data_IF_727692817427
#
_entry.id   IF_727692817427
#
_cell.length_a   1.000
_cell.length_b   1.000
_cell.length_c   1.000
_cell.angle_alpha   90.00
_cell.angle_beta   90.00
_cell.angle_gamma   90.00
#
_symmetry.space_group_name_H-M   'P 1'
#
loop_
_entity.id
_entity.type
_entity.pdbx_description
1 polymer ?
#
# COMPACT_ATOMS: atom_id res chain seq x y z
N UNK A 1 20.45 11.67 23.62
CA UNK A 1 20.21 10.21 22.90
C UNK A 1 18.61 10.30 22.76
N UNK A 2 17.84 10.73 21.36
CA UNK A 2 16.45 10.42 21.59
C UNK A 2 15.88 9.19 22.15
N UNK A 3 14.81 9.44 22.89
CA UNK A 3 14.02 8.23 23.83
C UNK A 3 13.18 7.67 22.38
N UNK A 4 14.02 6.01 22.52
CA UNK A 4 13.25 5.33 21.62
C UNK A 4 11.44 5.70 21.67
N UNK A 5 10.76 5.60 22.89
CA UNK A 5 9.08 6.10 22.98
C UNK A 5 9.12 7.18 22.53
N UNK A 6 9.93 8.35 22.22
CA UNK A 6 9.66 9.70 21.37
C UNK A 6 9.50 9.27 20.44
N UNK A 7 10.72 8.58 19.47
CA UNK A 7 10.39 8.52 17.92
C UNK A 7 9.49 7.80 17.67
N UNK A 8 9.18 6.50 18.65
CA UNK A 8 7.88 5.88 18.52
C UNK A 8 6.49 6.64 17.86
N UNK A 9 6.46 7.36 19.41
CA UNK A 9 4.98 8.50 19.60
C UNK A 9 4.70 9.47 18.18
N UNK A 10 6.26 10.04 17.51
CA UNK A 10 6.39 10.87 16.70
C UNK A 10 5.93 10.14 15.49
N UNK A 11 6.31 9.15 15.51
CA UNK A 11 6.34 7.98 13.82
C UNK A 11 4.49 7.47 13.96
N UNK A 12 3.96 7.06 15.01
CA UNK A 12 2.41 7.02 14.94
C UNK A 12 1.95 8.52 14.87
N UNK A 13 2.27 9.72 15.22
CA UNK A 13 1.32 10.29 15.01
C UNK A 13 1.44 11.61 13.81
N UNK A 14 2.45 10.76 13.13
CA UNK A 14 3.19 11.46 11.61
C UNK A 14 2.13 10.64 10.92
N UNK A 15 2.07 9.18 11.14
CA UNK A 15 1.09 8.28 10.12
C UNK A 15 -0.36 8.49 10.20
N UNK A 16 -0.84 9.21 11.33
CA UNK A 16 -2.42 9.83 11.41
C UNK A 16 -2.18 11.29 10.48
N UNK A 17 -0.84 11.90 10.05
CA UNK A 17 -0.58 13.57 9.44
C UNK A 17 -0.69 12.45 7.47
N UNK A 18 -0.09 11.58 7.60
CA UNK A 18 -0.03 10.82 6.24
C UNK A 18 -1.21 10.64 5.43
N UNK A 19 -1.80 9.67 6.18
CA UNK A 19 -3.40 9.16 6.41
C UNK A 19 -4.18 10.45 5.94
N UNK A 20 -4.16 11.05 6.57
CA UNK A 20 -5.46 12.45 6.46
C UNK A 20 -4.66 13.36 5.06
N UNK A 21 -3.16 13.33 4.98
CA UNK A 21 -3.03 13.73 3.54
C UNK A 21 -3.92 12.86 2.32
N UNK A 22 -3.47 11.90 2.18
CA UNK A 22 -3.59 10.76 1.46
C UNK A 22 -5.17 10.59 1.65
N UNK A 23 -6.04 10.41 1.96
CA UNK A 23 -7.15 11.21 2.21
C UNK A 23 -7.74 12.13 1.68
N UNK A 24 -7.15 13.11 1.56
CA UNK A 24 -7.46 14.74 0.74
C UNK A 24 -7.30 14.69 -0.48
N UNK A 25 -5.92 13.58 -0.76
CA UNK A 25 -5.81 13.37 -2.36
C UNK A 25 -6.70 12.61 -3.12
N UNK A 26 -7.85 13.42 -3.28
CA UNK A 26 -8.89 12.29 -3.28
C UNK A 26 -8.46 11.59 -4.78
N UNK A 27 -7.57 12.28 -5.74
CA UNK A 27 -7.24 11.41 -6.73
C UNK A 27 -6.50 9.90 -6.89
N UNK A 28 -5.40 9.87 -5.72
CA UNK A 28 -4.49 9.07 -4.91
C UNK A 28 -5.61 7.84 -4.24
N UNK A 29 -6.58 8.19 -3.62
CA UNK A 29 -7.54 7.42 -3.22
C UNK A 29 -8.09 6.46 -3.86
N UNK A 30 -9.15 6.97 -5.41
CA UNK A 30 -9.12 6.69 -5.96
C UNK A 30 -8.91 5.76 -7.29
N UNK A 31 -7.59 6.13 -7.32
CA UNK A 31 -6.38 5.18 -8.04
C UNK A 31 -5.99 4.37 -7.43
N UNK A 32 -5.76 4.53 -6.24
CA UNK A 32 -4.89 3.20 -5.38
C UNK A 32 -6.25 2.29 -4.63
N UNK A 33 -6.88 2.85 -4.57
CA UNK A 33 -8.08 1.67 -3.38
C UNK A 33 -8.97 1.37 -5.00
N UNK A 34 -9.82 2.29 -5.31
CA UNK A 34 -10.89 2.13 -6.06
C UNK A 34 -10.51 1.38 -7.52
N UNK A 35 -9.39 1.73 -7.57
CA UNK A 35 -9.05 1.28 -9.64
C UNK A 35 -8.90 -0.38 -9.82
N UNK A 36 -8.21 -1.22 -8.66
CA UNK A 36 -8.30 -2.38 -8.29
C UNK A 36 -9.68 -3.08 -8.17
N UNK A 37 -10.58 -2.40 -7.34
CA UNK A 37 -11.95 -3.15 -7.51
C UNK A 37 -13.09 -2.71 -8.70
N UNK A 38 -12.64 -1.33 -9.28
CA UNK A 38 -12.94 -1.40 -10.42
C UNK A 38 -12.79 -2.51 -11.49
N UNK A 39 -11.20 -2.66 -12.02
CA UNK A 39 -10.98 -3.75 -12.50
C UNK A 39 -11.51 -4.70 -12.34
N UNK A 40 -11.31 -5.40 -11.27
CA UNK A 40 -12.04 -6.36 -10.49
C UNK A 40 -13.34 -6.84 -10.97
N UNK A 41 -14.54 -6.07 -10.86
CA UNK A 41 -15.91 -5.84 -11.45
C UNK A 41 -16.05 -5.84 -12.50
N UNK A 42 -14.98 -5.25 -13.31
CA UNK A 42 -15.31 -5.08 -15.03
C UNK A 42 -14.61 -6.52 -15.42
N UNK A 43 -13.61 -7.18 -15.10
CA UNK A 43 -13.21 -8.10 -15.24
C UNK A 43 -13.28 -9.68 -14.91
N UNK A 44 -13.89 -9.37 -13.58
CA UNK A 44 -14.64 -10.81 -13.09
C UNK A 44 -16.37 -11.10 -13.66
N UNK A 45 -16.92 -9.96 -14.16
CA UNK A 45 -18.30 -9.69 -14.65
C UNK A 45 -17.96 -10.60 -16.36
N UNK A 46 -16.73 -9.74 -16.61
CA UNK A 46 -16.66 -10.11 -18.42
C UNK A 46 -16.03 -11.85 -18.20
N UNK A 47 -15.09 -12.02 -17.55
CA UNK A 47 -14.38 -13.04 -18.04
C UNK A 47 -14.71 -14.38 -16.69
N UNK A 48 -15.64 -15.23 -17.06
CA UNK A 48 -16.49 -16.34 -16.32
C UNK A 48 -15.73 -17.64 -16.13
N UNK A 49 -14.59 -18.05 -17.31
CA UNK A 49 -13.76 -18.68 -17.18
C UNK A 49 -13.21 -19.67 -16.50
N UNK A 50 -12.65 -21.08 -16.20
CA UNK A 50 -12.15 -21.55 -15.62
C UNK A 50 -10.35 -21.28 -16.19
N UNK A 51 -9.55 -20.66 -15.22
CA UNK A 51 -8.39 -21.02 -15.85
C UNK A 51 -7.78 -22.55 -15.06
N UNK A 52 -8.01 -22.99 -14.40
CA UNK A 52 -7.40 -24.29 -13.71
C UNK A 52 -8.52 -25.02 -13.36
N UNK A 53 -8.35 -26.45 -13.40
CA UNK A 53 -9.66 -27.07 -12.31
C UNK A 53 -9.65 -26.43 -11.00
N UNK A 54 -11.12 -25.62 -10.14
CA UNK A 54 -11.34 -25.18 -9.41
C UNK A 54 -10.97 -23.83 -8.97
N UNK A 55 -9.92 -23.27 -10.30
CA UNK A 55 -9.63 -21.83 -9.92
C UNK A 55 -10.51 -21.07 -10.78
N UNK A 56 -11.37 -20.06 -10.61
CA UNK A 56 -11.98 -18.92 -11.87
C UNK A 56 -11.17 -17.92 -11.98
N UNK A 57 -11.39 -17.36 -13.09
CA UNK A 57 -10.71 -16.06 -13.91
C UNK A 57 -10.88 -15.33 -12.56
N UNK A 58 -11.70 -14.58 -12.04
CA UNK A 58 -11.65 -13.66 -11.02
C UNK A 58 -11.11 -13.83 -9.40
N UNK A 59 -10.92 -15.49 -9.37
CA UNK A 59 -10.04 -15.72 -8.31
C UNK A 59 -8.67 -15.76 -8.67
N UNK A 60 -7.88 -15.98 -9.48
CA UNK A 60 -6.24 -15.76 -9.65
C UNK A 60 -6.36 -13.95 -9.91
N UNK A 61 -7.61 -13.41 -10.46
CA UNK A 61 -7.53 -11.72 -10.61
C UNK A 61 -7.11 -11.16 -9.18
N UNK A 62 -8.13 -11.58 -8.49
CA UNK A 62 -8.30 -11.06 -6.99
C UNK A 62 -6.58 -11.20 -6.30
N UNK A 63 -6.01 -12.79 -6.55
CA UNK A 63 -4.70 -12.73 -6.04
C UNK A 63 -3.72 -11.96 -6.75
N UNK A 64 -3.44 -11.69 -8.32
CA UNK A 64 -2.64 -10.89 -8.86
C UNK A 64 -2.84 -9.20 -8.65
N UNK A 65 -4.18 -8.85 -8.34
CA UNK A 65 -4.62 -7.25 -7.81
C UNK A 65 -4.20 -7.38 -6.70
N UNK A 66 -3.96 -7.97 -5.73
CA UNK A 66 -3.33 -7.84 -3.92
C UNK A 66 -1.53 -8.13 -4.93
N UNK A 67 -1.34 -8.86 -5.62
CA UNK A 67 0.10 -8.59 -5.65
C UNK A 67 0.51 -7.04 -6.31
N UNK A 68 -0.27 -6.86 -6.99
CA UNK A 68 0.14 -5.63 -7.69
C UNK A 68 -0.34 -3.99 -7.10
N UNK A 69 -1.03 -4.24 -6.15
CA UNK A 69 -1.55 -3.44 -5.27
C UNK A 69 -0.60 -3.09 -4.00
N UNK A 70 0.25 -4.37 -3.54
CA UNK A 70 1.56 -4.50 -2.56
C UNK A 70 2.65 -3.66 -3.53
N UNK A 71 3.00 -3.84 -4.45
CA UNK A 71 3.71 -3.38 -5.49
C UNK A 71 3.63 -1.20 -5.36
N UNK A 72 2.17 -1.33 -6.08
CA UNK A 72 1.68 -0.19 -6.27
C UNK A 72 2.23 0.92 -5.38
N UNK A 73 1.70 0.31 -3.79
CA UNK A 73 1.43 1.34 -2.73
C UNK A 73 2.37 1.42 -1.80
N UNK A 74 3.48 -0.03 -1.53
CA UNK A 74 4.86 0.49 -0.86
C UNK A 74 5.92 0.61 -1.84
N UNK A 75 6.01 0.19 -3.05
CA UNK A 75 7.10 0.96 -3.67
C UNK A 75 6.76 2.35 -4.90
N UNK A 76 5.79 1.67 -5.75
CA UNK A 76 5.33 3.13 -6.47
C UNK A 76 5.22 4.32 -6.36
N UNK A 77 4.13 4.60 -4.94
CA UNK A 77 3.58 5.69 -4.09
C UNK A 77 4.77 6.02 -3.40
N UNK A 78 5.79 5.37 -2.59
CA UNK A 78 6.71 6.12 -2.15
C UNK A 78 7.67 6.29 -3.07
N UNK A 79 8.28 5.91 -4.16
CA UNK A 79 9.29 6.21 -4.89
C UNK A 79 9.00 7.73 -5.75
N UNK A 80 7.36 8.02 -5.76
CA UNK A 80 6.91 8.96 -6.55
C UNK A 80 7.14 10.20 -5.33
N UNK A 81 5.69 9.66 -3.71
CA UNK A 81 5.73 10.69 -2.91
C UNK A 81 7.36 11.34 -2.30
N UNK A 82 8.35 10.78 -2.05
CA UNK A 82 9.49 10.79 -1.40
C UNK A 82 10.30 11.94 -1.96
N UNK A 83 10.47 12.03 -3.42
CA UNK A 83 11.11 13.29 -4.37
C UNK A 83 9.82 14.16 -4.50
N UNK A 84 8.88 14.06 -4.64
CA UNK A 84 8.12 14.95 -4.17
C UNK A 84 7.89 16.14 -3.29
N UNK A 85 8.09 15.30 -1.69
CA UNK A 85 7.77 15.97 -0.89
C UNK A 85 9.40 16.85 -0.53
N UNK A 86 10.96 16.02 -1.54
CA UNK A 86 11.89 16.78 -1.19
C UNK A 86 12.19 17.96 -2.34
N UNK A 87 11.02 18.11 -3.12
CA UNK A 87 10.81 19.45 -4.32
C UNK A 87 10.36 20.10 -3.48
N UNK A 88 9.53 20.17 -3.07
CA UNK A 88 8.50 21.02 -2.78
C UNK A 88 8.83 21.55 -1.08
N UNK A 89 10.37 21.58 -0.85
CA UNK A 89 10.79 21.62 0.76
C UNK A 89 9.90 21.15 1.83
N UNK A 90 9.03 20.56 1.76
CA UNK A 90 8.50 19.88 3.22
C UNK A 90 9.49 19.20 3.90
N UNK A 91 10.18 18.08 2.96
CA UNK A 91 11.52 17.32 4.18
C UNK A 91 12.31 18.74 4.92
N UNK A 92 12.63 19.65 4.01
CA UNK A 92 13.55 20.56 4.78
C UNK A 92 12.97 21.12 5.58
N UNK A 93 11.39 21.22 5.62
CA UNK A 93 10.50 21.77 6.74
C UNK A 93 10.38 21.30 7.93
N UNK A 94 10.46 19.52 7.70
CA UNK A 94 10.34 18.64 8.45
C UNK A 94 11.40 18.29 9.45
N UNK A 95 12.55 18.87 8.78
CA UNK A 95 13.84 18.98 9.61
C UNK A 95 14.14 19.91 10.55
N UNK A 96 13.47 21.15 10.19
CA UNK A 96 13.02 21.90 11.39
C UNK A 96 12.56 21.49 12.76
N UNK A 97 11.60 20.66 12.41
CA UNK A 97 11.07 20.03 13.61
C UNK A 97 11.22 19.60 14.97
N UNK A 98 11.13 18.87 15.95
CA UNK A 98 11.70 17.96 16.63
C UNK A 98 12.03 16.43 16.00
N UNK A 99 11.20 16.08 14.89
CA UNK A 99 11.26 14.63 14.28
C UNK A 99 11.99 14.45 13.84
N UNK A 100 12.82 12.83 14.50
CA UNK A 100 14.12 12.34 14.31
C UNK A 100 13.35 11.53 12.35
N UNK A 101 14.41 11.65 11.42
CA UNK A 101 14.03 11.02 10.35
C UNK A 101 13.64 9.58 10.66
N UNK A 102 13.72 8.98 11.28
CA UNK A 102 13.39 7.41 11.62
C UNK A 102 11.83 7.78 12.17
N UNK A 103 11.51 8.58 12.67
CA UNK A 103 9.94 8.87 12.87
C UNK A 103 9.11 9.27 11.67
N UNK A 104 9.99 9.96 10.37
CA UNK A 104 9.46 10.11 9.33
C UNK A 104 8.96 8.79 8.21
N UNK A 105 9.92 7.49 8.68
CA UNK A 105 9.71 6.45 7.75
C UNK A 105 8.81 5.61 8.56
N UNK A 106 8.99 5.62 9.84
CA UNK A 106 7.97 4.97 10.43
C UNK A 106 6.36 5.32 10.12
N UNK A 107 6.39 6.88 10.53
CA UNK A 107 5.67 6.99 9.69
C UNK A 107 4.69 6.41 8.12
N UNK A 108 5.46 6.40 7.32
CA UNK A 108 5.60 6.17 5.60
C UNK A 108 5.50 4.43 5.60
N UNK A 109 5.84 3.48 6.14
CA UNK A 109 6.04 2.74 6.55
C UNK A 109 4.67 1.99 6.81
N UNK A 110 4.06 2.60 7.97
CA UNK A 110 2.88 2.40 8.30
C UNK A 110 1.31 2.85 7.85
N UNK A 111 1.26 4.22 7.34
CA UNK A 111 0.49 4.42 5.99
C UNK A 111 0.21 3.59 5.48
N UNK A 112 1.42 2.74 4.57
CA UNK A 112 1.80 1.57 3.16
C UNK A 112 0.74 0.34 3.93
N UNK A 113 1.42 0.36 5.25
CA UNK A 113 0.69 -0.60 5.92
C UNK A 113 -0.92 -0.76 6.11
N UNK A 114 -1.48 0.14 6.48
CA UNK A 114 -2.61 0.87 6.38
C UNK A 114 -3.29 0.66 5.55
N UNK A 115 -2.87 0.93 4.40
CA UNK A 115 -3.27 1.39 2.55
C UNK A 115 -3.25 -0.35 2.32
N UNK A 116 -2.69 -0.87 2.74
CA UNK A 116 -2.48 -2.41 1.31
C UNK A 116 -3.14 -3.07 2.37
N UNK A 117 -3.43 -3.21 3.63
CA UNK A 117 -4.61 -3.65 4.72
C UNK A 117 -6.41 -3.13 4.05
N UNK A 118 -6.35 -2.13 3.90
CA UNK A 118 -7.79 -2.09 3.69
C UNK A 118 -7.46 -2.24 2.18
N UNK A 119 -6.59 -2.29 0.93
CA UNK A 119 -7.12 -2.49 -0.27
C UNK A 119 -7.05 -4.01 -0.35
N UNK A 120 -6.56 -5.28 0.49
CA UNK A 120 -6.28 -5.97 0.56
C UNK A 120 -7.47 -6.80 1.02
N UNK A 121 -8.19 -6.29 1.98
CA UNK A 121 -9.66 -6.47 2.70
C UNK A 121 -10.99 -5.84 1.36
N UNK A 122 -10.54 -4.92 0.84
CA UNK A 122 -11.66 -4.48 -0.32
C UNK A 122 -11.86 -5.19 -1.04
N UNK A 123 -10.70 -6.08 -1.80
CA UNK A 123 -10.43 -6.93 -2.78
C UNK A 123 -11.33 -8.12 -2.33
N UNK A 124 -10.90 -8.64 -1.22
CA UNK A 124 -11.43 -9.69 -0.75
C UNK A 124 -12.92 -9.75 -0.66
N UNK A 125 -13.60 -8.56 0.15
CA UNK A 125 -14.57 -8.50 0.21
C UNK A 125 -15.49 -8.75 -1.12
N UNK A 126 -15.33 -7.84 -1.89
CA UNK A 126 -15.87 -7.43 -3.01
C UNK A 126 -15.90 -8.91 -4.04
N UNK A 127 -14.83 -9.54 -4.13
CA UNK A 127 -14.31 -10.56 -4.48
C UNK A 127 -15.34 -12.04 -4.23
N UNK A 128 -15.50 -11.84 -2.98
CA UNK A 128 -16.21 -13.06 -1.70
C UNK A 128 -17.75 -13.06 -2.33
N UNK A 129 -18.20 -11.43 -2.10
CA UNK A 129 -19.81 -11.21 -2.34
C UNK A 129 -20.19 -11.77 -3.48
N UNK A 130 -19.60 -10.73 -4.69
CA UNK A 130 -20.04 -10.57 -5.80
C UNK A 130 -19.16 -11.80 -6.85
N UNK A 131 -18.32 -12.38 -6.71
CA UNK A 131 -17.35 -13.73 -7.66
C UNK A 131 -17.63 -15.36 -6.63
N UNK A 132 -18.09 -15.14 -5.54
CA UNK A 132 -18.21 -16.23 -5.07
C UNK A 132 -16.68 -17.17 -4.97
N UNK A 133 -15.81 -16.06 -4.42
CA UNK A 133 -14.63 -16.90 -4.15
C UNK A 133 -14.36 -17.57 -3.10
N UNK A 134 -13.77 -18.93 -3.51
CA UNK A 134 -13.50 -19.67 -2.38
C UNK A 134 -12.28 -19.26 -1.52
N UNK A 135 -12.49 -18.69 -0.71
CA UNK A 135 -11.60 -18.67 0.52
C UNK A 135 -11.28 -19.71 1.29
N UNK A 136 -9.95 -19.67 2.09
CA UNK A 136 -9.60 -21.05 2.99
C UNK A 136 -10.20 -20.58 4.24
N UNK A 137 -10.90 -22.52 4.62
CA UNK A 137 -11.03 -22.40 5.52
C UNK A 137 -10.18 -23.30 6.64
N UNK A 138 -9.10 -23.06 6.15
CA UNK A 138 -7.99 -23.24 7.05
C UNK A 138 -7.63 -22.05 7.59
N UNK A 139 -6.91 -22.04 8.65
CA UNK A 139 -6.24 -21.35 9.98
C UNK A 139 -4.83 -20.94 9.40
N UNK A 140 -4.48 -22.03 8.75
CA UNK A 140 -3.00 -21.61 8.41
C UNK A 140 -2.34 -21.57 7.04
N UNK A 141 -3.56 -21.42 6.17
CA UNK A 141 -3.84 -20.79 5.06
C UNK A 141 -4.10 -18.82 4.61
N UNK A 142 -4.64 -18.45 6.15
CA UNK A 142 -4.83 -17.63 5.99
C UNK A 142 -3.46 -16.65 7.07
N UNK A 143 -2.98 -17.53 8.07
CA UNK A 143 -1.50 -17.35 8.63
C UNK A 143 -0.20 -17.18 7.80
N UNK A 144 -0.24 -18.22 6.40
CA UNK A 144 0.51 -18.19 5.05
C UNK A 144 0.25 -16.93 4.40
N UNK A 145 -0.94 -16.01 3.83
CA UNK A 145 -1.21 -15.69 3.56
C UNK A 145 -0.78 -14.36 4.20
N UNK A 146 -1.65 -14.14 5.58
CA UNK A 146 -0.92 -13.12 6.33
C UNK A 146 0.78 -12.52 6.47
N UNK A 147 1.31 -13.48 6.53
CA UNK A 147 2.73 -13.18 6.74
C UNK A 147 3.68 -12.95 5.54
N UNK A 148 3.19 -13.42 4.33
CA UNK A 148 3.71 -13.00 3.26
C UNK A 148 3.19 -11.87 2.67
N UNK A 149 1.28 -11.34 3.13
CA UNK A 149 1.34 -10.09 2.71
C UNK A 149 2.38 -9.13 3.66
N UNK A 150 3.05 -9.30 4.53
CA UNK A 150 3.37 -8.76 5.94
C UNK A 150 5.10 -8.28 4.90
N UNK A 151 5.62 -9.27 4.72
CA UNK A 151 6.87 -9.13 4.09
C UNK A 151 7.04 -8.57 2.70
N UNK A 152 6.07 -8.99 2.29
CA UNK A 152 5.67 -8.05 0.38
C UNK A 152 5.87 -6.90 0.83
N UNK A 153 4.73 -6.23 1.87
CA UNK A 153 4.94 -5.01 2.20
C UNK A 153 5.95 -4.16 2.72
N UNK A 154 6.86 -5.03 3.33
CA UNK A 154 8.05 -4.74 4.06
C UNK A 154 8.87 -4.45 3.21
N UNK A 155 9.02 -5.24 2.42
CA UNK A 155 9.95 -5.40 0.65
C UNK A 155 9.90 -4.34 0.18
N UNK A 156 8.17 -4.55 -0.26
CA UNK A 156 8.14 -3.32 -1.19
C UNK A 156 8.32 -1.46 -0.84
N UNK A 157 7.96 -1.50 0.64
CA UNK A 157 8.44 -0.04 1.17
C UNK A 157 9.26 0.29 1.30
N UNK A 158 10.21 -0.82 1.63
CA UNK A 158 12.08 -0.81 1.62
C UNK A 158 12.67 -0.45 0.54
N UNK A 159 12.16 -1.31 -1.03
CA UNK A 159 12.58 -0.83 -1.75
C UNK A 159 12.19 0.51 -2.47
N UNK A 160 11.02 0.77 -2.61
CA UNK A 160 10.30 2.28 -2.84
C UNK A 160 10.82 3.62 -1.64
N UNK A 161 11.69 2.96 -0.79
CA UNK A 161 12.44 4.71 0.04
C UNK A 161 14.12 4.03 -0.64
N UNK A 162 14.53 3.08 -0.93
CA UNK A 162 15.20 3.12 -1.49
C UNK A 162 15.81 3.46 -3.00
N UNK A 163 14.71 3.68 -3.84
CA UNK A 163 14.47 3.97 -5.26
C UNK A 163 14.27 5.16 -5.16
N UNK A 164 13.53 6.00 -4.33
CA UNK A 164 12.93 7.48 -4.04
C UNK A 164 14.33 8.60 -3.89
N UNK A 165 15.33 7.83 -3.95
CA UNK A 165 17.07 8.34 -3.80
C UNK A 165 17.51 8.82 -5.61
N UNK A 166 17.20 8.07 -6.51
CA UNK A 166 17.34 8.29 -8.06
C UNK A 166 16.63 9.13 -8.52
N UNK A 167 15.13 9.23 -8.29
CA UNK A 167 14.74 10.69 -8.82
C UNK A 167 15.73 11.98 -8.45
N UNK A 168 15.80 12.67 -9.27
CA UNK A 168 16.28 13.96 -9.32
C UNK A 168 15.49 15.35 -8.69
N UNK A 169 14.27 15.24 -9.49
CA UNK A 169 13.08 15.79 -8.74
C UNK A 169 11.92 15.48 -8.73
N UNK A 170 10.56 16.02 -8.21
CA UNK A 170 9.41 15.33 -8.25
C UNK A 170 8.85 15.53 -9.77
N UNK A 171 9.18 15.96 -10.47
CA UNK A 171 8.76 16.16 -11.93
C UNK A 171 9.03 14.68 -12.35
N UNK A 172 10.52 13.76 -12.01
CA UNK A 172 11.20 13.08 -12.55
C UNK A 172 10.60 11.68 -12.03
N UNK A 173 9.63 11.68 -10.60
CA UNK A 173 9.39 10.51 -10.10
C UNK A 173 8.29 10.32 -10.99
N UNK A 174 7.42 11.15 -11.08
CA UNK A 174 5.94 10.79 -11.68
C UNK A 174 5.87 10.72 -13.33
#
# INVERSE_FOLDING_TARGET
MKNLRGTLRIGLLRSQIELKQFMRQRESVVFTLFFPVILLFIFGTVFKDTIAPGVTFSQYFVAGMIASGLVNTGFQQLAITIPMERDDGTLKRLRGTPMSVSSYFIGKALLVTFLMIIQTAMLLFFGSVVFDLNLPSDLMLWWNFTWLVLLGSACSTILGIAFSVVPKSGRSAS
#
